data_IF_336404105875
#
_entry.id   IF_336404105875
#
_cell.length_a   1.000
_cell.length_b   1.000
_cell.length_c   1.000
_cell.angle_alpha   90.00
_cell.angle_beta   90.00
_cell.angle_gamma   90.00
#
_symmetry.space_group_name_H-M   'P 1'
#
loop_
_entity.id
_entity.type
_entity.pdbx_description
1 polymer ?
#
# COMPACT_ATOMS: atom_id res chain seq x y z
N UNK A 1 -1.60 4.47 6.37
CA UNK A 1 -1.59 4.56 4.79
C UNK A 1 -0.02 5.39 4.10
N UNK A 2 0.42 4.65 3.57
CA UNK A 2 1.64 5.36 2.86
C UNK A 2 1.43 5.97 1.43
N UNK A 3 2.42 6.93 1.58
CA UNK A 3 2.60 8.31 0.97
C UNK A 3 2.87 7.76 -0.55
N UNK A 4 3.14 7.88 -1.93
CA UNK A 4 3.94 8.50 -3.14
C UNK A 4 5.00 9.14 -3.09
N UNK A 5 5.63 8.81 -4.27
CA UNK A 5 7.29 9.51 -4.38
C UNK A 5 6.99 11.14 -4.70
N UNK A 6 7.47 11.83 -3.57
CA UNK A 6 7.43 12.93 -3.54
C UNK A 6 5.96 13.70 -2.65
N UNK A 7 5.18 12.85 -2.01
CA UNK A 7 4.29 13.02 -1.55
C UNK A 7 4.85 13.10 0.28
N UNK A 8 3.48 12.98 1.03
CA UNK A 8 3.87 13.49 2.83
C UNK A 8 2.44 12.16 3.67
N UNK A 9 2.92 12.69 4.58
CA UNK A 9 1.81 11.66 5.53
C UNK A 9 0.42 12.89 5.66
N UNK A 10 0.76 14.16 5.28
CA UNK A 10 -0.61 15.02 5.27
C UNK A 10 -0.86 15.29 4.21
N UNK A 11 -0.25 15.02 2.91
CA UNK A 11 -1.04 14.63 1.85
C UNK A 11 -2.03 13.38 1.37
N UNK A 12 -1.31 12.44 2.22
CA UNK A 12 -2.08 11.32 2.19
C UNK A 12 -3.79 11.59 3.12
N UNK A 13 -3.87 12.40 4.16
CA UNK A 13 -5.01 12.78 4.76
C UNK A 13 -5.94 13.55 3.64
N UNK A 14 -5.29 14.62 3.33
CA UNK A 14 -5.84 15.73 2.52
C UNK A 14 -6.57 15.06 1.00
N UNK A 15 -5.75 13.53 0.66
CA UNK A 15 -6.67 13.02 -0.20
C UNK A 15 -7.72 12.23 -0.13
N UNK A 16 -8.65 12.82 1.45
CA UNK A 16 -9.96 12.55 1.72
C UNK A 16 -10.20 11.22 2.30
N UNK A 17 -9.24 10.96 2.96
CA UNK A 17 -9.79 9.62 3.56
C UNK A 17 -10.23 9.97 5.17
N UNK A 18 -10.31 11.15 5.36
CA UNK A 18 -11.69 11.15 6.84
C UNK A 18 -12.69 11.67 5.79
N UNK A 19 -13.27 12.34 4.92
CA UNK A 19 -14.52 12.02 4.41
C UNK A 19 -14.91 10.29 3.78
N UNK A 20 -13.80 9.57 3.46
CA UNK A 20 -14.25 8.30 3.36
C UNK A 20 -14.13 7.12 4.37
N UNK A 21 -13.60 7.73 5.21
CA UNK A 21 -13.99 7.16 6.98
C UNK A 21 -15.39 7.57 7.44
N UNK A 22 -15.43 8.99 7.26
CA UNK A 22 -17.09 9.41 7.85
C UNK A 22 -18.42 8.47 6.83
N UNK A 23 -18.13 8.38 5.41
CA UNK A 23 -18.98 7.58 4.51
C UNK A 23 -19.45 6.30 4.93
N UNK A 24 -17.64 5.53 5.40
CA UNK A 24 -18.06 4.37 5.78
C UNK A 24 -19.12 4.07 6.89
N UNK A 25 -18.86 5.11 7.99
CA UNK A 25 -19.06 4.87 9.39
C UNK A 25 -20.42 5.36 8.96
N UNK A 26 -21.06 5.83 8.47
CA UNK A 26 -22.56 6.83 8.43
C UNK A 26 -23.28 5.44 7.22
N UNK A 27 -22.57 4.91 6.38
CA UNK A 27 -22.78 3.43 5.91
C UNK A 27 -23.54 2.19 7.06
N UNK A 28 -22.86 2.13 8.47
CA UNK A 28 -23.19 1.22 9.44
C UNK A 28 -22.05 0.15 9.08
N UNK A 29 -20.72 0.73 8.74
CA UNK A 29 -19.59 -0.23 8.98
C UNK A 29 -19.08 0.40 10.19
N UNK A 30 -18.16 -0.31 10.45
CA UNK A 30 -17.50 -0.22 11.74
C UNK A 30 -16.52 0.68 11.58
N UNK A 31 -16.61 1.38 12.78
CA UNK A 31 -14.99 2.79 12.56
C UNK A 31 -13.31 1.69 12.83
N UNK A 32 -12.34 2.38 12.10
CA UNK A 32 -10.98 2.10 12.26
C UNK A 32 -10.35 2.89 12.11
N UNK A 33 -8.92 3.24 12.79
CA UNK A 33 -8.30 4.44 12.89
C UNK A 33 -7.17 4.34 11.18
N UNK A 34 -7.50 5.08 10.38
CA UNK A 34 -6.09 5.49 9.39
C UNK A 34 -5.01 6.17 9.68
N UNK A 35 -3.89 5.99 9.84
CA UNK A 35 -2.44 6.76 10.16
C UNK A 35 -1.40 6.79 8.91
N UNK A 36 -0.87 7.72 9.01
CA UNK A 36 0.31 8.02 7.64
C UNK A 36 1.53 8.66 8.58
N UNK A 37 2.41 8.01 7.64
CA UNK A 37 4.12 8.76 8.28
C UNK A 37 4.76 9.10 7.19
N UNK A 38 5.72 9.96 7.29
CA UNK A 38 6.33 10.34 6.33
C UNK A 38 7.41 9.32 6.38
N UNK A 39 7.59 8.64 4.89
CA UNK A 39 8.52 7.53 4.87
C UNK A 39 9.78 7.92 3.41
N UNK A 40 9.86 9.54 3.45
CA UNK A 40 10.72 10.59 2.06
C UNK A 40 11.05 9.90 0.94
N UNK A 41 11.82 9.00 0.31
CA UNK A 41 11.69 8.86 -1.17
C UNK A 41 12.03 7.78 -0.90
N UNK A 42 12.49 6.69 0.46
CA UNK A 42 13.08 5.17 0.46
C UNK A 42 12.66 3.96 -0.16
N UNK A 43 10.82 4.51 -0.81
CA UNK A 43 10.66 3.11 -1.73
C UNK A 43 10.29 1.82 -0.30
N UNK A 44 10.10 2.72 0.79
CA UNK A 44 9.48 1.53 2.11
C UNK A 44 10.45 0.46 2.43
N UNK A 45 11.92 0.85 1.81
CA UNK A 45 12.87 -0.70 2.31
C UNK A 45 13.93 0.40 2.46
N UNK A 46 15.16 -0.87 2.96
CA UNK A 46 16.28 -0.05 3.15
C UNK A 46 17.05 0.08 2.55
N UNK A 47 17.78 1.08 2.61
CA UNK A 47 18.13 1.63 1.26
C UNK A 47 20.13 2.17 1.81
N UNK A 48 20.77 1.98 0.54
CA UNK A 48 22.55 2.31 0.68
C UNK A 48 23.10 3.22 1.66
N UNK A 49 22.50 4.36 1.48
CA UNK A 49 21.97 5.91 2.44
C UNK A 49 21.87 5.34 4.09
N UNK A 50 21.68 4.08 4.48
CA UNK A 50 21.25 3.93 5.90
C UNK A 50 19.66 4.21 6.01
N UNK A 51 18.80 4.80 5.57
CA UNK A 51 17.28 4.89 5.54
C UNK A 51 16.38 3.55 5.56
N UNK A 52 15.99 3.51 6.25
CA UNK A 52 15.00 2.50 5.90
C UNK A 52 13.65 2.45 6.79
N UNK A 53 12.86 3.60 5.54
CA UNK A 53 11.17 3.79 6.26
C UNK A 53 10.38 2.88 6.40
N UNK A 54 11.03 1.41 6.16
CA UNK A 54 10.13 0.18 5.98
C UNK A 54 10.39 -0.40 7.83
N UNK A 55 11.34 -0.04 8.16
CA UNK A 55 12.06 -0.50 9.20
C UNK A 55 11.35 0.18 10.70
N UNK A 56 11.36 1.42 10.36
CA UNK A 56 10.78 2.62 10.76
C UNK A 56 8.74 1.99 10.99
N UNK A 57 8.33 1.73 9.89
CA UNK A 57 6.52 1.65 10.06
C UNK A 57 6.56 -0.08 10.64
N UNK A 58 7.24 -0.62 10.64
CA UNK A 58 7.23 -2.14 11.15
C UNK A 58 7.78 -2.16 12.91
N UNK A 59 8.79 -1.65 13.16
CA UNK A 59 9.13 -1.94 14.34
C UNK A 59 9.08 -0.32 15.52
N UNK A 60 8.56 0.83 14.99
CA UNK A 60 8.50 2.13 15.69
C UNK A 60 7.18 2.28 15.32
N UNK A 61 6.57 2.88 14.37
CA UNK A 61 5.51 3.36 14.14
C UNK A 61 4.16 2.11 14.96
N UNK A 62 4.06 1.20 13.92
CA UNK A 62 3.18 0.10 14.89
C UNK A 62 3.14 -0.29 16.54
N UNK A 63 4.67 -0.13 17.16
CA UNK A 63 4.41 -0.77 18.25
C UNK A 63 4.15 0.86 19.15
N UNK A 64 4.61 1.96 18.74
CA UNK A 64 3.91 3.57 18.81
C UNK A 64 2.52 3.35 19.03
N UNK A 65 1.50 2.75 18.26
CA UNK A 65 0.28 3.06 17.84
C UNK A 65 -0.06 2.11 18.97
N UNK A 66 0.17 0.77 19.41
CA UNK A 66 -0.44 0.09 20.48
C UNK A 66 -0.13 1.03 21.48
N UNK A 67 0.68 1.53 22.16
CA UNK A 67 0.66 2.52 23.17
C UNK A 67 0.04 3.54 23.55
N UNK A 68 -1.00 4.00 21.97
CA UNK A 68 -2.04 4.83 22.15
C UNK A 68 -3.33 4.62 22.22
N UNK A 69 -3.24 2.87 22.61
CA UNK A 69 -4.45 2.23 22.55
C UNK A 69 -5.06 1.94 21.57
N UNK A 70 -4.45 1.96 20.00
CA UNK A 70 -5.44 1.23 18.95
C UNK A 70 -4.94 -0.36 19.23
N UNK A 71 -5.97 -0.95 18.36
CA UNK A 71 -5.54 -2.11 18.14
C UNK A 71 -4.88 -2.68 17.28
N UNK A 72 -3.73 -3.04 17.51
CA UNK A 72 -2.32 -3.54 16.29
C UNK A 72 -2.14 -4.79 16.68
N UNK A 73 -3.20 -5.50 16.67
CA UNK A 73 -2.43 -6.99 16.88
C UNK A 73 -2.89 -7.68 15.30
N UNK A 74 -3.80 -6.66 14.31
CA UNK A 74 -3.71 -7.15 13.25
C UNK A 74 -3.84 -5.58 12.36
N UNK A 75 -2.95 -4.84 10.99
CA UNK A 75 -3.41 -3.89 10.73
C UNK A 75 -3.04 -4.14 9.12
N UNK A 76 -3.67 -2.88 8.35
CA UNK A 76 -3.92 -2.93 7.38
C UNK A 76 -2.99 -2.23 6.72
N UNK A 77 -2.36 -2.11 5.36
CA UNK A 77 -1.84 -1.53 4.37
C UNK A 77 -2.39 -0.92 3.22
N UNK A 78 -2.75 0.53 3.08
CA UNK A 78 -3.04 0.96 1.73
C UNK A 78 -1.75 2.02 1.48
N UNK A 79 -1.81 2.08 0.35
CA UNK A 79 -0.79 2.89 -0.46
C UNK A 79 -0.93 3.25 -1.87
N UNK A 80 -0.35 4.63 -2.68
CA UNK A 80 -0.77 5.01 -4.04
C UNK A 80 0.93 4.72 -4.14
N UNK A 81 1.30 4.80 -5.24
CA UNK A 81 2.59 4.49 -6.26
C UNK A 81 3.45 4.01 -5.62
N UNK A 82 4.70 4.51 -5.14
CA UNK A 82 5.60 4.04 -4.50
C UNK A 82 4.97 3.62 -3.07
N UNK A 83 4.04 4.38 -2.32
CA UNK A 83 3.14 3.70 -1.40
C UNK A 83 2.21 2.43 -1.41
N UNK A 84 1.92 2.38 -2.71
CA UNK A 84 1.18 1.17 -3.39
C UNK A 84 2.04 0.08 -3.38
N UNK A 85 3.66 0.00 -3.94
CA UNK A 85 4.50 -1.20 -3.84
C UNK A 85 4.81 -1.08 -2.28
N UNK A 86 5.11 -0.15 -1.72
CA UNK A 86 5.30 -0.47 -0.20
C UNK A 86 4.05 -1.16 0.76
N UNK A 87 2.88 -1.00 0.36
CA UNK A 87 2.18 -1.83 1.39
C UNK A 87 2.37 -3.31 0.58
N UNK A 88 2.16 -3.57 -0.47
CA UNK A 88 2.45 -5.17 -1.08
C UNK A 88 3.83 -5.70 0.12
N UNK A 89 4.84 -4.70 0.15
CA UNK A 89 6.21 -4.94 0.69
C UNK A 89 5.91 -5.13 1.86
N UNK A 90 5.38 -4.22 2.70
CA UNK A 90 5.50 -4.53 4.17
C UNK A 90 4.59 -5.25 4.48
N UNK A 91 3.37 -4.92 3.94
CA UNK A 91 2.14 -6.42 4.65
C UNK A 91 2.63 -8.02 4.28
N UNK A 92 3.15 -8.06 3.11
CA UNK A 92 4.25 -9.05 2.86
C UNK A 92 5.34 -9.62 4.10
N UNK A 93 5.90 -8.25 4.64
CA UNK A 93 7.16 -8.93 5.67
C UNK A 93 6.22 -9.01 7.43
N UNK A 94 5.19 -8.44 7.26
CA UNK A 94 4.29 -8.33 8.34
C UNK A 94 3.67 -9.62 8.67
N UNK A 95 3.44 -10.13 7.18
CA UNK A 95 3.54 -11.55 6.99
C UNK A 95 1.35 -11.72 7.68
N UNK A 96 0.73 -13.08 6.77
CA UNK A 96 -0.46 -12.97 7.18
C UNK A 96 -1.16 -13.30 8.18
N UNK A 97 -0.33 -13.63 9.38
CA UNK A 97 -1.13 -13.38 10.75
C UNK A 97 -1.31 -12.23 11.41
N UNK A 98 -0.41 -10.69 10.68
CA UNK A 98 -0.59 -9.28 11.72
C UNK A 98 -1.37 -8.96 10.33
N UNK A 99 -1.07 -9.32 9.13
CA UNK A 99 -1.59 -8.61 8.19
C UNK A 99 -2.71 -8.33 8.03
N UNK A 100 -4.29 -7.68 8.42
CA UNK A 100 -5.54 -7.93 7.72
C UNK A 100 -6.05 -8.00 6.44
N UNK A 101 -5.03 -7.08 5.83
CA UNK A 101 -5.72 -6.74 3.98
C UNK A 101 -4.29 -5.50 3.85
N UNK A 102 -4.23 -5.55 2.42
CA UNK A 102 -3.20 -4.98 1.32
C UNK A 102 -3.81 -3.81 0.37
N UNK A 103 -4.31 -2.64 0.15
CA UNK A 103 -4.98 -1.95 -0.52
C UNK A 103 -3.93 -1.32 -1.57
N UNK A 104 -3.13 -1.60 -2.59
CA UNK A 104 -2.14 -1.43 -3.59
C UNK A 104 -2.56 -0.87 -4.94
N UNK A 105 -2.70 0.71 -5.00
CA UNK A 105 -2.96 1.74 -5.67
C UNK A 105 -2.05 2.56 -6.54
N UNK A 106 -2.52 1.94 -7.85
CA UNK A 106 -1.25 2.29 -8.77
C UNK A 106 -0.10 1.72 -8.50
N UNK A 107 0.28 0.58 -8.02
CA UNK A 107 1.45 0.27 -7.39
C UNK A 107 2.54 0.48 -8.07
N UNK A 108 3.86 0.97 -7.98
CA UNK A 108 4.60 1.23 -8.87
C UNK A 108 5.90 -0.03 -8.95
N UNK A 109 5.34 -0.61 -9.99
CA UNK A 109 5.91 -2.22 -10.12
C UNK A 109 6.72 -1.88 -11.03
N UNK A 110 7.58 -2.88 -11.25
CA UNK A 110 8.58 -3.21 -12.74
C UNK A 110 8.97 -4.25 -12.72
N UNK A 111 8.68 -5.09 -13.98
CA UNK A 111 8.81 -6.41 -14.64
C UNK A 111 11.05 -6.75 -14.89
N UNK A 112 11.67 -5.48 -14.59
CA UNK A 112 12.89 -5.97 -14.56
C UNK A 112 13.53 -4.46 -14.02
N UNK A 113 14.77 -5.14 -13.65
CA UNK A 113 15.89 -3.93 -12.96
C UNK A 113 15.60 -2.92 -13.97
N UNK A 114 15.79 -3.32 -15.06
CA UNK A 114 16.75 -2.45 -16.56
C UNK A 114 15.30 -1.40 -16.65
N UNK A 115 14.14 -1.58 -16.19
CA UNK A 115 13.11 -0.38 -16.09
C UNK A 115 12.67 0.23 -15.13
N UNK A 116 13.22 -0.17 -14.40
CA UNK A 116 13.45 0.84 -12.96
C UNK A 116 13.17 2.42 -12.23
N UNK A 117 12.79 3.13 -12.14
CA UNK A 117 12.81 4.40 -12.52
C UNK A 117 14.19 4.67 -11.76
N UNK A 118 15.29 5.93 -12.28
CA UNK A 118 16.52 6.23 -11.21
C UNK A 118 16.25 6.39 -10.06
N UNK A 119 16.83 6.06 -8.82
CA UNK A 119 16.43 6.35 -7.56
C UNK A 119 15.48 5.70 -6.90
N UNK A 120 14.81 4.78 -7.09
CA UNK A 120 13.43 3.99 -6.96
C UNK A 120 14.48 2.79 -6.14
N UNK A 121 15.47 2.38 -6.24
CA UNK A 121 16.16 0.92 -6.06
C UNK A 121 17.69 1.37 -6.00
N UNK A 122 18.58 1.04 -5.18
CA UNK A 122 20.28 1.40 -5.07
C UNK A 122 20.73 0.19 -6.41
N UNK A 123 20.22 -0.38 -6.89
CA UNK A 123 20.79 -1.58 -8.41
C UNK A 123 19.80 -2.45 -8.12
N UNK A 124 20.24 -3.21 -8.80
CA UNK A 124 19.59 -4.81 -9.45
C UNK A 124 19.49 -5.85 -8.35
N UNK A 125 20.21 -5.69 -7.91
CA UNK A 125 20.01 -6.76 -6.81
C UNK A 125 19.25 -6.20 -5.62
N UNK A 126 19.28 -5.17 -5.03
CA UNK A 126 18.79 -4.54 -4.16
C UNK A 126 16.97 -4.39 -4.77
N UNK A 127 16.91 -3.76 -6.18
CA UNK A 127 15.57 -4.57 -6.69
C UNK A 127 14.67 -5.96 -6.80
N UNK A 128 16.16 -6.73 -6.82
CA UNK A 128 15.75 -8.32 -7.03
C UNK A 128 14.96 -8.93 -5.39
N UNK A 129 16.20 -8.22 -4.22
CA UNK A 129 15.86 -8.17 -2.96
C UNK A 129 14.62 -7.82 -2.45
N UNK A 130 14.23 -7.12 -2.91
CA UNK A 130 12.97 -5.94 -2.62
C UNK A 130 11.80 -6.58 -3.33
N UNK A 131 11.32 -7.00 -4.73
CA UNK A 131 10.51 -7.63 -5.48
C UNK A 131 9.06 -8.18 -4.93
N UNK A 132 8.26 -7.50 -5.09
CA UNK A 132 6.83 -8.25 -4.57
C UNK A 132 6.31 -8.99 -5.26
N UNK A 133 6.84 -9.35 -6.27
CA UNK A 133 6.41 -10.35 -7.30
C UNK A 133 6.92 -11.56 -6.56
N UNK A 134 5.92 -12.82 -6.51
CA UNK A 134 6.09 -14.36 -6.14
C UNK A 134 5.98 -14.56 -4.53
N UNK A 135 5.83 -13.31 -3.83
CA UNK A 135 5.99 -13.46 -2.19
C UNK A 135 4.72 -14.24 -1.83
N UNK A 136 5.44 -15.09 -1.37
CA UNK A 136 3.80 -16.58 -0.98
C UNK A 136 3.26 -15.82 0.01
N UNK A 137 3.87 -14.62 1.51
CA UNK A 137 3.10 -14.21 2.12
C UNK A 137 1.75 -13.47 1.16
N UNK A 138 2.02 -12.98 0.12
CA UNK A 138 0.62 -12.47 -0.43
C UNK A 138 -0.46 -13.16 -0.91
N UNK A 139 -0.08 -14.49 -0.90
CA UNK A 139 -1.05 -15.63 -1.50
C UNK A 139 -2.18 -15.70 -0.05
N UNK A 140 -1.67 -15.42 0.94
CA UNK A 140 -2.85 -15.37 2.13
C UNK A 140 -3.13 -13.93 2.70
N UNK A 141 -3.05 -13.15 2.19
CA UNK A 141 -3.69 -11.74 2.82
C UNK A 141 -4.49 -11.49 1.50
N UNK A 142 -6.01 -10.96 2.50
CA UNK A 142 -6.84 -10.26 1.27
C UNK A 142 -6.02 -8.88 0.81
N UNK A 143 -6.29 -9.33 -0.97
CA UNK A 143 -5.55 -7.84 -1.68
C UNK A 143 -6.57 -7.25 -2.25
N UNK A 144 -6.93 -6.13 -2.57
CA UNK A 144 -6.78 -4.74 -3.07
C UNK A 144 -6.47 -4.27 -3.94
N UNK A 145 -6.62 -4.72 -5.36
CA UNK A 145 -5.84 -3.25 -6.08
C UNK A 145 -6.56 -2.30 -7.14
N UNK A 146 -6.39 -1.34 -7.00
CA UNK A 146 -6.80 -0.15 -8.00
C UNK A 146 -6.08 0.26 -8.99
N UNK A 147 -6.23 0.08 -10.17
CA UNK A 147 -5.75 1.04 -11.08
C UNK A 147 -5.83 1.29 -12.60
N UNK A 148 -5.15 2.65 -12.99
CA UNK A 148 -5.67 3.14 -14.09
C UNK A 148 -5.46 2.76 -15.30
N UNK A 149 -5.85 2.12 -16.36
CA UNK A 149 -5.76 1.89 -17.52
C UNK A 149 -4.80 2.33 -18.66
N UNK A 150 -5.08 3.99 -18.05
CA UNK A 150 -3.84 4.99 -18.89
C UNK A 150 -2.32 5.24 -17.88
N UNK A 151 -1.83 4.16 -16.64
CA UNK A 151 -1.13 4.39 -15.97
C UNK A 151 -0.22 3.59 -16.25
N UNK A 152 1.52 4.15 -15.97
CA UNK A 152 2.66 3.85 -16.24
C UNK A 152 2.69 2.53 -16.19
N UNK A 153 2.18 2.12 -14.56
CA UNK A 153 2.58 1.07 -14.07
C UNK A 153 1.58 -0.26 -14.37
N UNK A 154 0.28 0.38 -14.82
CA UNK A 154 -0.72 -0.76 -15.70
C UNK A 154 -0.15 -2.33 -16.34
N UNK A 155 0.77 -2.37 -17.04
CA UNK A 155 1.34 -3.63 -17.83
C UNK A 155 1.98 -4.47 -16.38
N UNK A 156 2.96 -3.96 -15.30
CA UNK A 156 3.07 -4.66 -14.53
C UNK A 156 2.40 -5.25 -13.48
N UNK A 157 1.36 -4.18 -13.50
CA UNK A 157 0.33 -4.33 -12.24
C UNK A 157 -0.51 -5.45 -12.77
N UNK A 158 -0.92 -5.72 -14.00
CA UNK A 158 -1.42 -6.47 -14.65
C UNK A 158 -0.98 -7.56 -14.25
N UNK A 159 0.27 -8.11 -14.70
CA UNK A 159 1.48 -8.76 -14.26
C UNK A 159 1.30 -9.75 -13.41
N UNK A 160 1.26 -8.92 -12.04
CA UNK A 160 1.58 -8.57 -11.02
C UNK A 160 0.27 -9.65 -10.29
N UNK A 161 -0.81 -9.07 -10.55
CA UNK A 161 -2.48 -9.82 -10.37
C UNK A 161 -2.12 -11.20 -10.74
N UNK A 162 -1.97 -11.04 -11.83
CA UNK A 162 -2.00 -12.39 -12.71
C UNK A 162 -1.40 -13.77 -11.89
N UNK A 163 -0.18 -13.15 -11.16
CA UNK A 163 0.45 -13.71 -9.94
C UNK A 163 -0.04 -14.48 -8.77
N UNK A 164 -1.13 -13.59 -8.48
CA UNK A 164 -1.28 -13.96 -7.62
C UNK A 164 -2.54 -15.20 -7.35
N UNK A 165 -2.44 -16.12 -6.32
CA UNK A 165 -3.32 -17.56 -6.42
C UNK A 165 -4.69 -17.39 -6.30
N UNK A 166 -5.43 -16.09 -5.57
CA UNK A 166 -6.75 -15.55 -6.21
C UNK A 166 -6.79 -13.94 -6.41
N UNK A 167 -7.81 -14.23 -7.27
CA UNK A 167 -8.58 -12.64 -7.93
C UNK A 167 -8.31 -11.32 -6.62
N UNK A 168 -7.55 -10.55 -6.87
CA UNK A 168 -7.89 -9.46 -5.71
C UNK A 168 -8.91 -8.45 -6.12
N UNK A 169 -9.43 -8.31 -4.78
CA UNK A 169 -10.84 -6.74 -5.16
C UNK A 169 -10.32 -5.67 -5.59
N UNK A 170 -11.13 -4.83 -6.11
CA UNK A 170 -10.53 -3.80 -7.06
C UNK A 170 -10.54 -4.15 -8.54
N UNK A 171 -9.99 -3.59 -9.27
CA UNK A 171 -9.48 -3.70 -10.53
C UNK A 171 -9.00 -2.51 -11.44
N UNK A 172 -8.97 -2.65 -12.60
CA UNK A 172 -8.83 -1.72 -13.58
C UNK A 172 -10.16 -0.99 -14.42
N UNK A 173 -9.94 0.19 -14.11
CA UNK A 173 -10.73 0.98 -14.80
C UNK A 173 -10.00 2.47 -15.10
N UNK A 174 -10.90 3.47 -16.33
CA UNK A 174 -10.36 4.43 -16.74
C UNK A 174 -9.69 5.69 -15.75
N UNK A 175 -8.47 5.98 -16.14
CA UNK A 175 -7.57 6.52 -15.49
C UNK A 175 -6.32 6.57 -15.77
N UNK A 176 -5.55 7.47 -14.92
CA UNK A 176 -4.23 7.85 -15.32
C UNK A 176 -3.65 7.93 -13.49
N UNK A 177 -1.64 7.65 -13.85
CA UNK A 177 -0.74 7.98 -12.24
C UNK A 177 -1.10 9.55 -12.06
N UNK A 178 -2.71 9.93 -11.04
CA UNK A 178 -2.58 10.94 -10.69
C UNK A 178 -3.82 10.68 -9.20
N UNK A 179 -3.77 12.25 -8.57
CA UNK A 179 -4.07 11.67 -7.30
C UNK A 179 -5.78 12.20 -7.49
N UNK A 180 -6.57 12.84 -8.91
CA UNK A 180 -7.64 12.56 -9.16
C UNK A 180 -8.11 11.21 -9.06
N UNK A 181 -7.39 10.00 -9.81
CA UNK A 181 -7.99 8.73 -10.13
C UNK A 181 -7.65 8.16 -8.38
N UNK A 182 -6.97 8.65 -7.77
CA UNK A 182 -6.78 7.73 -6.59
C UNK A 182 -7.80 8.07 -5.32
N UNK A 183 -8.00 9.64 -5.26
CA UNK A 183 -9.09 10.34 -4.37
C UNK A 183 -10.83 9.52 -5.01
N UNK A 184 -10.69 9.32 -5.71
CA UNK A 184 -11.83 9.05 -6.60
C UNK A 184 -11.96 7.09 -6.19
N UNK A 185 -11.59 6.13 -6.07
CA UNK A 185 -11.24 4.86 -5.41
C UNK A 185 -11.25 5.06 -4.32
N UNK A 186 -10.73 6.12 -3.26
CA UNK A 186 -10.45 5.78 -1.89
C UNK A 186 -11.70 5.67 -1.04
N UNK A 187 -13.33 5.82 -1.06
CA UNK A 187 -13.93 5.45 -0.44
C UNK A 187 -14.76 4.11 -0.56
N UNK A 188 -14.05 3.56 -1.56
CA UNK A 188 -14.39 1.81 -2.10
C UNK A 188 -13.16 1.39 -1.28
N UNK A 189 -11.91 1.69 -1.46
CA UNK A 189 -10.78 0.87 -0.74
C UNK A 189 -11.34 1.28 0.98
N UNK A 190 -11.96 2.21 1.71
CA UNK A 190 -11.87 2.66 2.78
C UNK A 190 -12.58 1.16 3.49
N UNK A 191 -14.04 1.22 2.54
CA UNK A 191 -15.18 0.78 2.85
C UNK A 191 -14.67 -1.01 2.80
N UNK A 192 -14.15 -1.19 1.88
CA UNK A 192 -13.48 -2.52 1.98
C UNK A 192 -12.62 -2.91 3.07
N UNK A 193 -11.84 -1.66 3.48
CA UNK A 193 -11.18 -2.58 4.80
C UNK A 193 -12.06 -2.54 5.69
N UNK A 194 -13.03 -1.85 6.25
CA UNK A 194 -13.96 -2.08 7.53
C UNK A 194 -14.23 -3.69 8.20
N UNK A 195 -14.66 -4.23 7.17
CA UNK A 195 -15.02 -5.67 7.81
C UNK A 195 -13.55 -6.46 8.10
N UNK A 196 -12.63 -6.32 7.47
CA UNK A 196 -11.59 -7.02 8.01
C UNK A 196 -10.29 -6.86 8.60
N UNK A 197 -10.57 -5.72 9.26
CA UNK A 197 -10.06 -4.91 10.50
C UNK A 197 -11.00 -5.04 11.76
N UNK A 198 -12.07 -6.00 11.63
CA UNK A 198 -12.82 -5.65 12.63
C UNK A 198 -13.37 -7.21 12.99
N UNK A 199 -12.74 -7.40 12.25
CA UNK A 199 -13.54 -9.17 11.98
C UNK A 199 -12.72 -9.86 12.94
#
# INVERSE_FOLDING_TARGET
ALHGLGGSASAVMDGGVEQGLAQAVNAGLPPFAVVSVDGGSSYWHQRASGEDAGAMVLNELIPLLDTQRLDTSRVAFLGWSMGGYGALLLGSRLGPARTAAICAVSPALWLSAGSVAPGSFDGPDDWSANSVFGLPALGSIPIRVDCGNSDPFYAATKQFVAQLPHPPAGGFSPGGHNGGFWSAQLPAELTWFAPLLTG
#
